data_IF_922114053838
#
_entry.id   IF_922114053838
#
_cell.length_a   1.000
_cell.length_b   1.000
_cell.length_c   1.000
_cell.angle_alpha   90.00
_cell.angle_beta   90.00
_cell.angle_gamma   90.00
#
_symmetry.space_group_name_H-M   'P 1'
#
loop_
_entity.id
_entity.type
_entity.pdbx_description
1 polymer ?
#
# COMPACT_ATOMS: atom_id res chain seq x y z
N UNK A 1 -10.99 -19.70 -25.71
CA UNK A 1 -9.47 -19.39 -24.68
C UNK A 1 -9.60 -18.32 -24.91
N UNK A 2 -10.36 -17.19 -24.27
CA UNK A 2 -10.92 -15.88 -24.04
C UNK A 2 -11.71 -15.41 -23.27
N UNK A 3 -11.21 -15.47 -21.66
CA UNK A 3 -12.07 -14.79 -20.71
C UNK A 3 -11.14 -15.20 -19.18
N UNK A 4 -10.19 -13.88 -19.04
CA UNK A 4 -9.33 -13.31 -17.89
C UNK A 4 -8.60 -12.37 -18.02
N UNK A 5 -8.80 -11.41 -18.93
CA UNK A 5 -7.83 -9.88 -18.75
C UNK A 5 -8.53 -9.22 -18.39
N UNK A 6 -8.88 -9.70 -16.95
CA UNK A 6 -9.78 -8.29 -16.26
C UNK A 6 -8.73 -7.60 -15.96
N UNK A 7 -9.05 -6.56 -15.71
CA UNK A 7 -7.99 -5.16 -15.58
C UNK A 7 -6.69 -5.44 -14.47
N UNK A 8 -5.47 -6.24 -15.01
CA UNK A 8 -4.44 -6.04 -14.13
C UNK A 8 -3.97 -5.07 -14.02
N UNK A 9 -4.44 -3.31 -13.66
CA UNK A 9 -4.15 -1.95 -13.97
C UNK A 9 -3.11 -2.03 -12.33
N UNK A 10 -1.88 -1.62 -12.72
CA UNK A 10 -1.15 -1.41 -11.38
C UNK A 10 -1.53 0.11 -11.29
N UNK A 11 -1.19 0.36 -9.80
CA UNK A 11 -1.89 2.16 -9.64
C UNK A 11 -0.39 2.47 -8.99
N UNK A 12 0.15 3.61 -9.62
CA UNK A 12 1.57 4.41 -9.37
C UNK A 12 0.78 6.24 -8.62
N UNK A 13 0.77 6.20 -7.72
CA UNK A 13 0.81 7.93 -7.41
C UNK A 13 1.81 8.18 -6.55
N UNK A 14 2.33 9.59 -6.72
CA UNK A 14 3.00 10.21 -6.16
C UNK A 14 3.16 11.57 -5.96
N UNK A 15 4.04 11.89 -5.58
CA UNK A 15 4.64 13.33 -5.01
C UNK A 15 6.09 13.49 -4.54
N UNK A 16 6.56 14.97 -5.02
CA UNK A 16 7.98 14.84 -4.80
C UNK A 16 9.15 13.74 -4.45
N UNK A 17 9.03 13.11 -5.32
CA UNK A 17 10.20 12.19 -5.89
C UNK A 17 10.85 11.83 -6.94
N UNK A 18 12.08 11.42 -7.62
CA UNK A 18 12.56 12.28 -8.50
C UNK A 18 12.16 11.40 -9.60
N UNK A 19 12.44 11.73 -10.96
CA UNK A 19 12.17 11.13 -12.69
C UNK A 19 12.35 9.76 -12.69
N UNK A 20 14.06 9.76 -12.55
CA UNK A 20 14.27 8.16 -12.31
C UNK A 20 13.60 7.42 -11.06
N UNK A 21 12.83 7.52 -10.04
CA UNK A 21 12.51 6.75 -8.89
C UNK A 21 10.79 6.84 -9.63
N UNK A 22 10.36 7.44 -10.69
CA UNK A 22 9.32 7.18 -10.87
C UNK A 22 9.32 6.30 -11.85
N UNK A 23 10.16 6.45 -13.53
CA UNK A 23 10.77 5.31 -14.51
C UNK A 23 11.09 4.07 -13.67
N UNK A 24 11.52 3.74 -12.52
CA UNK A 24 12.18 2.68 -11.74
C UNK A 24 10.75 2.17 -11.31
N UNK A 25 10.01 2.22 -10.26
CA UNK A 25 9.01 1.84 -10.12
C UNK A 25 8.10 1.56 -11.30
N UNK A 26 7.59 2.37 -12.31
CA UNK A 26 6.79 2.11 -13.28
C UNK A 26 7.05 1.20 -14.47
N UNK A 27 8.10 0.96 -14.87
CA UNK A 27 9.06 0.27 -15.33
C UNK A 27 8.98 -1.40 -14.71
N UNK A 28 8.94 -1.18 -13.51
CA UNK A 28 8.69 -2.38 -12.50
C UNK A 28 7.31 -2.73 -12.67
N UNK A 29 6.66 -2.35 -12.32
CA UNK A 29 4.87 -2.23 -12.26
C UNK A 29 4.67 -2.60 -13.65
N UNK A 30 5.03 -1.94 -14.86
CA UNK A 30 4.21 -2.31 -16.31
C UNK A 30 5.10 -3.65 -17.03
N UNK A 31 6.02 -3.99 -16.39
CA UNK A 31 6.77 -5.29 -16.59
C UNK A 31 5.87 -6.33 -16.34
N UNK A 32 5.58 -6.01 -14.85
CA UNK A 32 4.48 -7.85 -14.02
C UNK A 32 3.22 -7.56 -14.54
N UNK A 33 2.31 -6.00 -14.88
CA UNK A 33 1.36 -6.03 -15.18
C UNK A 33 0.45 -5.63 -15.81
N UNK A 34 1.77 -5.29 -17.08
CA UNK A 34 1.14 -5.08 -18.28
C UNK A 34 0.81 -3.61 -18.71
N UNK A 35 -0.45 -2.83 -17.86
CA UNK A 35 -0.81 -1.44 -17.77
C UNK A 35 0.00 -0.89 -16.05
N UNK A 36 -0.17 0.02 -16.28
CA UNK A 36 -0.06 1.05 -15.04
C UNK A 36 -0.46 2.84 -14.87
N UNK A 37 -2.03 2.58 -14.16
CA UNK A 37 -2.40 4.27 -14.03
C UNK A 37 -1.07 4.96 -13.43
N UNK A 38 -0.99 5.86 -13.93
CA UNK A 38 0.66 6.92 -13.05
C UNK A 38 -0.12 8.30 -13.11
N UNK A 39 -0.18 9.06 -11.87
CA UNK A 39 -0.77 10.20 -11.77
C UNK A 39 0.51 10.98 -10.55
N UNK A 40 0.78 12.34 -10.89
CA UNK A 40 1.90 12.80 -10.15
C UNK A 40 0.85 13.74 -9.24
N UNK A 41 0.30 13.22 -7.94
CA UNK A 41 -0.70 14.07 -6.75
C UNK A 41 -0.35 15.51 -6.34
N UNK A 42 -0.67 16.29 -6.17
CA UNK A 42 -0.67 17.52 -5.22
C UNK A 42 -0.10 17.10 -3.85
N UNK A 43 1.08 18.06 -3.18
CA UNK A 43 1.63 17.81 -2.04
C UNK A 43 0.23 18.37 -0.81
N UNK A 44 0.16 17.74 -0.14
CA UNK A 44 -1.17 17.99 1.19
C UNK A 44 -0.66 19.09 1.62
N UNK A 45 -1.33 19.87 2.25
CA UNK A 45 -0.96 21.01 3.27
C UNK A 45 -0.17 20.50 4.54
N UNK A 46 0.16 19.27 4.49
CA UNK A 46 1.04 18.64 6.04
C UNK A 46 2.58 18.49 5.08
N UNK A 47 3.07 20.14 5.62
CA UNK A 47 4.58 20.30 5.60
C UNK A 47 5.60 18.87 5.98
N UNK A 48 4.91 18.05 6.63
CA UNK A 48 5.91 17.39 7.19
C UNK A 48 6.19 15.88 6.41
N UNK A 49 5.75 15.83 5.52
CA UNK A 49 5.87 15.28 4.68
C UNK A 49 6.07 15.78 2.82
N UNK A 50 7.39 15.64 2.62
CA UNK A 50 7.92 15.89 1.30
C UNK A 50 7.34 15.15 0.08
N UNK A 51 7.68 13.93 0.13
CA UNK A 51 7.38 13.02 -0.70
C UNK A 51 6.21 11.92 -0.16
N UNK A 52 5.51 11.54 -1.38
CA UNK A 52 4.92 10.04 -0.77
C UNK A 52 4.98 9.49 -2.36
N UNK A 53 4.76 7.73 -1.73
CA UNK A 53 4.38 6.95 -2.73
C UNK A 53 3.01 6.04 -2.25
N UNK A 54 2.39 6.00 -3.92
CA UNK A 54 1.10 5.13 -3.18
C UNK A 54 0.91 4.39 -4.13
N UNK A 55 1.41 2.65 -4.17
CA UNK A 55 1.49 1.51 -5.06
C UNK A 55 0.31 0.85 -4.39
N UNK A 56 -1.13 0.94 -5.73
CA UNK A 56 -1.85 -0.13 -5.72
C UNK A 56 -1.79 -1.25 -6.68
N UNK A 57 -1.37 -2.51 -6.19
CA UNK A 57 -1.38 -3.81 -6.95
C UNK A 57 -3.09 -4.55 -7.27
N UNK A 58 -3.20 -4.69 -8.37
CA UNK A 58 -4.31 -5.37 -8.49
C UNK A 58 -4.53 -6.69 -8.63
N UNK A 59 -3.90 -7.18 -8.01
CA UNK A 59 -3.80 -8.93 -7.19
C UNK A 59 -3.21 -8.55 -5.33
N UNK A 60 -4.17 -9.47 -4.86
CA UNK A 60 -4.48 -10.12 -3.42
C UNK A 60 -2.85 -10.08 -3.22
N UNK A 61 -2.92 -9.65 -1.39
CA UNK A 61 -1.71 -9.83 -0.94
C UNK A 61 -1.61 -11.26 -0.20
N UNK A 62 -0.38 -12.26 -0.93
CA UNK A 62 -0.42 -14.00 -1.24
C UNK A 62 1.22 -14.02 -1.66
N UNK A 63 1.19 -15.29 -1.30
CA UNK A 63 2.78 -15.89 -1.82
C UNK A 63 2.78 -15.85 -3.07
N UNK A 64 1.49 -15.57 -3.67
CA UNK A 64 1.56 -15.43 -5.88
C UNK A 64 2.11 -14.29 -6.14
N UNK A 65 1.51 -13.38 -5.64
CA UNK A 65 2.12 -12.03 -5.90
C UNK A 65 3.59 -11.85 -5.67
N UNK A 66 4.33 -12.58 -4.80
CA UNK A 66 5.81 -12.35 -4.56
C UNK A 66 6.45 -12.88 -5.52
N UNK A 67 5.96 -14.13 -6.13
CA UNK A 67 5.76 -15.05 -7.25
C UNK A 67 5.92 -14.34 -8.78
N UNK A 68 5.15 -13.83 -8.91
CA UNK A 68 4.03 -12.87 -9.81
C UNK A 68 5.73 -11.46 -9.92
N UNK A 69 5.53 -10.85 -9.24
CA UNK A 69 6.63 -9.78 -9.07
C UNK A 69 7.96 -10.00 -9.09
N UNK A 70 8.64 -11.21 -9.22
CA UNK A 70 9.79 -12.12 -8.56
C UNK A 70 10.06 -11.19 -7.28
N UNK A 71 11.13 -11.88 -7.07
CA UNK A 71 11.88 -11.56 -5.86
C UNK A 71 12.58 -10.34 -6.02
N UNK A 72 13.33 -9.96 -7.04
CA UNK A 72 13.92 -9.02 -8.33
C UNK A 72 13.26 -7.83 -8.10
N UNK A 73 11.64 -7.72 -8.73
CA UNK A 73 10.99 -6.82 -8.54
C UNK A 73 10.55 -6.04 -7.15
N UNK A 74 10.38 -6.98 -6.76
CA UNK A 74 10.11 -6.57 -4.83
C UNK A 74 11.36 -6.07 -4.16
N UNK A 75 12.71 -6.48 -3.91
CA UNK A 75 13.78 -5.81 -3.69
C UNK A 75 14.07 -5.00 -3.97
N UNK A 76 14.20 -4.61 -5.36
CA UNK A 76 13.83 -3.42 -6.47
C UNK A 76 13.19 -2.22 -5.95
N UNK A 77 11.76 -2.18 -5.66
CA UNK A 77 10.76 -1.71 -5.41
C UNK A 77 11.19 -1.57 -3.94
N UNK A 78 11.48 -2.20 -2.94
CA UNK A 78 12.09 -1.90 -1.30
C UNK A 78 13.25 -0.99 -1.41
N UNK A 79 14.23 -1.49 -2.51
CA UNK A 79 15.79 -0.68 -2.57
C UNK A 79 15.32 1.10 -2.51
N UNK A 80 14.55 0.86 -3.69
CA UNK A 80 14.24 2.51 -3.79
C UNK A 80 13.82 3.25 -3.16
N UNK A 81 12.47 2.60 -2.24
CA UNK A 81 11.34 3.38 -0.87
C UNK A 81 12.42 3.71 0.19
N UNK A 82 13.58 2.69 0.49
CA UNK A 82 14.68 2.50 1.12
C UNK A 82 15.74 3.80 1.08
N UNK A 83 16.13 4.09 0.11
CA UNK A 83 16.99 5.14 -0.67
C UNK A 83 16.30 6.50 -0.54
N UNK A 84 14.97 6.90 -0.71
CA UNK A 84 13.99 7.96 -0.80
C UNK A 84 14.31 7.85 0.58
N UNK A 85 13.75 7.32 1.83
CA UNK A 85 13.45 7.47 3.15
C UNK A 85 15.10 7.85 3.66
N UNK A 86 15.90 7.21 3.55
CA UNK A 86 17.44 7.33 3.74
C UNK A 86 17.78 9.25 3.22
N UNK A 87 18.06 9.49 2.09
CA UNK A 87 17.54 10.76 1.50
C UNK A 87 17.06 12.19 2.02
N UNK A 88 15.74 11.46 2.97
CA UNK A 88 14.98 12.53 3.04
C UNK A 88 15.13 12.89 5.03
N UNK A 89 15.39 12.27 5.65
CA UNK A 89 16.11 12.11 6.81
C UNK A 89 14.78 12.15 7.54
N UNK A 90 14.70 13.61 8.47
CA UNK A 90 13.75 13.93 9.19
C UNK A 90 12.72 14.06 8.73
N UNK A 91 12.40 14.65 7.16
CA UNK A 91 11.38 15.43 6.66
C UNK A 91 10.92 13.67 6.38
N UNK A 92 9.34 13.66 6.33
CA UNK A 92 8.59 12.34 6.42
C UNK A 92 8.99 12.02 4.57
N UNK A 93 8.98 10.07 4.44
CA UNK A 93 8.23 9.93 3.09
C UNK A 93 6.65 9.42 3.42
N UNK A 94 5.62 9.44 3.13
CA UNK A 94 4.37 8.56 3.04
C UNK A 94 4.47 6.99 2.17
N UNK A 95 4.64 6.58 2.66
CA UNK A 95 4.27 5.06 1.63
C UNK A 95 3.33 4.70 1.70
N UNK A 96 2.32 4.14 0.94
CA UNK A 96 1.46 2.94 1.19
C UNK A 96 1.18 2.07 -0.31
N UNK A 97 0.58 0.59 0.48
CA UNK A 97 1.06 -0.36 -0.86
C UNK A 97 -0.16 -1.07 -0.10
N UNK A 98 -1.03 -0.95 -1.22
CA UNK A 98 -2.65 -1.38 -1.56
C UNK A 98 -2.41 -2.61 -2.62
N UNK A 99 -3.55 -3.64 -2.23
CA UNK A 99 -3.50 -4.97 -2.63
C UNK A 99 -4.91 -4.86 -2.89
N UNK A 100 -5.07 -5.03 -3.92
CA UNK A 100 -6.84 -5.70 -4.39
C UNK A 100 -7.21 -6.62 -4.83
N UNK A 101 -8.50 -7.59 -4.59
CA UNK A 101 -8.85 -8.91 -4.79
C UNK A 101 -8.98 -9.32 -3.78
N UNK A 102 -9.34 -10.81 -3.62
CA UNK A 102 -10.11 -11.54 -2.91
C UNK A 102 -8.96 -12.54 -1.66
N UNK A 103 -9.14 -12.49 -0.79
CA UNK A 103 -8.03 -13.05 0.42
C UNK A 103 -8.97 -13.48 1.14
N UNK A 104 -9.01 -14.83 1.43
CA UNK A 104 -9.94 -15.68 2.71
C UNK A 104 -11.45 -15.85 2.44
N UNK A 105 -11.66 -15.42 1.06
CA UNK A 105 -13.22 -15.08 0.82
C UNK A 105 -13.83 -14.37 0.79
N UNK A 106 -12.96 -13.23 1.67
CA UNK A 106 -13.45 -11.66 1.92
C UNK A 106 -12.46 -10.81 0.50
N UNK A 107 -13.55 -9.95 -0.34
CA UNK A 107 -13.04 -9.16 -1.44
C UNK A 107 -12.80 -7.89 -0.59
N UNK A 108 -11.73 -7.61 0.25
CA UNK A 108 -11.21 -6.46 0.93
C UNK A 108 -9.80 -5.92 0.17
N UNK A 109 -9.84 -4.61 0.13
CA UNK A 109 -8.49 -3.75 -0.29
C UNK A 109 -7.70 -4.02 1.24
N UNK A 110 -6.40 -3.94 0.73
CA UNK A 110 -5.36 -4.57 1.94
C UNK A 110 -4.50 -3.14 1.95
N UNK A 111 -4.56 -2.21 2.99
CA UNK A 111 -3.37 -1.37 2.62
C UNK A 111 -2.35 -1.48 3.97
N UNK A 112 -0.70 -1.25 3.29
CA UNK A 112 0.19 -0.94 4.18
C UNK A 112 0.79 0.28 4.25
N UNK A 113 0.20 1.14 5.39
CA UNK A 113 1.04 2.35 5.52
C UNK A 113 2.30 2.53 6.33
N UNK A 114 2.99 3.09 5.76
CA UNK A 114 4.37 3.65 6.68
C UNK A 114 4.38 5.15 6.76
N UNK A 115 3.64 5.95 7.67
CA UNK A 115 4.08 7.57 8.08
C UNK A 115 4.70 7.90 9.31
N UNK A 116 5.66 8.69 9.13
CA UNK A 116 5.98 9.06 10.46
C UNK A 116 6.75 8.09 11.09
N UNK A 117 7.71 7.30 10.24
CA UNK A 117 8.99 6.26 10.95
C UNK A 117 10.54 7.06 10.83
N UNK A 118 11.05 6.83 11.86
CA UNK A 118 12.26 6.64 12.00
C UNK A 118 13.00 6.08 10.85
N UNK A 119 14.17 6.10 10.11
CA UNK A 119 14.80 5.25 9.15
C UNK A 119 14.83 3.75 9.55
N UNK A 120 15.13 3.51 10.88
CA UNK A 120 15.32 2.16 11.59
C UNK A 120 13.48 1.57 11.14
N UNK A 121 13.26 2.42 12.15
CA UNK A 121 11.63 1.32 11.80
C UNK A 121 11.28 1.46 10.44
N UNK A 122 11.22 2.51 9.91
CA UNK A 122 10.97 2.55 8.34
C UNK A 122 11.43 1.37 7.82
N UNK A 123 12.90 1.13 7.76
CA UNK A 123 13.25 0.05 7.10
C UNK A 123 12.77 -1.49 7.63
N UNK A 124 12.66 -1.45 8.92
CA UNK A 124 11.46 -2.91 9.40
C UNK A 124 10.41 -2.83 9.72
N UNK A 125 9.69 -2.19 9.43
CA UNK A 125 8.71 -2.37 8.82
C UNK A 125 8.70 -2.55 7.37
N UNK A 126 9.46 -2.19 6.36
CA UNK A 126 9.24 -2.85 5.13
C UNK A 126 9.46 -4.10 4.82
N UNK A 127 10.79 -4.45 5.35
CA UNK A 127 11.17 -6.02 5.69
C UNK A 127 10.00 -7.05 5.88
N UNK A 128 9.09 -6.44 6.95
CA UNK A 128 8.38 -7.08 7.39
C UNK A 128 7.45 -7.54 6.77
N UNK A 129 7.05 -6.87 5.98
CA UNK A 129 6.32 -6.95 4.89
C UNK A 129 5.77 -8.82 4.34
N UNK A 130 6.98 -9.18 3.86
CA UNK A 130 6.80 -10.56 3.33
C UNK A 130 6.21 -11.39 4.39
N UNK A 131 6.57 -11.12 5.73
CA UNK A 131 6.22 -12.40 6.94
C UNK A 131 4.90 -12.22 7.14
N UNK A 132 4.19 -10.95 6.59
CA UNK A 132 2.74 -10.70 6.54
C UNK A 132 1.58 -11.70 5.89
N UNK A 133 2.42 -12.29 5.14
CA UNK A 133 1.47 -13.46 4.44
C UNK A 133 1.16 -14.74 5.09
N UNK A 134 1.42 -15.34 6.26
CA UNK A 134 1.50 -15.54 7.14
C UNK A 134 0.47 -15.19 8.27
N UNK A 135 0.19 -14.05 8.47
CA UNK A 135 -0.54 -13.82 9.77
C UNK A 135 -1.41 -13.19 9.15
N UNK A 136 -1.48 -12.96 7.74
CA UNK A 136 -2.69 -11.84 7.12
C UNK A 136 -4.08 -13.23 7.06
N UNK A 137 -3.86 -13.80 6.14
CA UNK A 137 -5.49 -14.99 6.14
C UNK A 137 -5.99 -15.34 7.78
N UNK A 138 -4.82 -15.46 8.79
CA UNK A 138 -5.45 -15.87 10.15
C UNK A 138 -6.41 -14.67 10.72
N UNK A 139 -6.06 -13.36 10.50
CA UNK A 139 -6.52 -11.84 10.55
C UNK A 139 -7.72 -11.83 10.01
N UNK A 140 -8.18 -11.91 8.86
CA UNK A 140 -9.05 -11.78 7.67
C UNK A 140 -10.14 -12.79 8.11
N UNK A 141 -9.95 -13.90 9.01
CA UNK A 141 -10.55 -15.27 9.20
C UNK A 141 -12.01 -14.50 10.29
N UNK A 142 -11.41 -13.13 10.81
CA UNK A 142 -11.62 -12.82 12.32
C UNK A 142 -12.44 -11.72 11.34
N UNK A 143 -12.57 -11.45 10.35
CA UNK A 143 -13.55 -10.18 10.07
C UNK A 143 -14.81 -9.68 10.26
N UNK A 144 -15.59 -8.96 9.61
CA UNK A 144 -17.03 -8.88 9.49
C UNK A 144 -16.85 -9.04 8.13
N UNK A 145 -18.12 -10.21 7.50
CA UNK A 145 -17.79 -10.29 5.92
C UNK A 145 -17.74 -8.75 4.85
N UNK A 146 -18.64 -7.86 5.57
CA UNK A 146 -18.64 -6.45 4.49
C UNK A 146 -17.43 -5.52 4.81
N UNK A 147 -15.85 -5.97 5.32
CA UNK A 147 -15.12 -5.49 5.57
C UNK A 147 -14.53 -4.83 4.12
N UNK A 148 -14.64 -3.51 4.19
CA UNK A 148 -13.86 -2.66 2.36
C UNK A 148 -12.63 -2.42 2.14
N UNK A 149 -11.83 -2.53 3.74
CA UNK A 149 -10.71 -1.82 3.35
C UNK A 149 -10.48 -2.38 5.16
N UNK A 150 -9.09 -2.96 4.87
CA UNK A 150 -8.18 -3.36 6.07
C UNK A 150 -6.86 -2.44 6.58
N UNK A 151 -6.49 -1.77 6.34
CA UNK A 151 -5.52 -0.91 7.06
C UNK A 151 -4.19 -1.61 7.89
N UNK A 152 -3.22 -1.90 7.62
CA UNK A 152 -2.06 -2.27 8.29
C UNK A 152 -1.05 -0.98 8.96
N UNK A 153 -0.69 -0.52 9.82
CA UNK A 153 0.06 0.51 10.30
C UNK A 153 1.19 -0.20 11.59
N UNK A 154 2.74 0.06 11.27
CA UNK A 154 3.64 -0.70 11.84
C UNK A 154 3.79 0.16 12.96
N UNK A 155 3.60 -0.41 14.00
CA UNK A 155 3.79 -0.09 15.61
C UNK A 155 5.08 -0.23 15.98
N UNK A 156 5.61 1.22 16.36
CA UNK A 156 7.09 1.11 16.90
C UNK A 156 7.67 0.33 18.20
N UNK A 157 6.51 -0.01 19.01
CA UNK A 157 6.62 -0.13 20.34
C UNK A 157 6.77 -1.67 20.36
N UNK A 158 5.77 -2.26 19.30
CA UNK A 158 5.84 -3.78 19.34
C UNK A 158 6.26 -4.42 18.28
N UNK A 159 6.59 -3.58 17.30
CA UNK A 159 7.48 -3.98 16.57
C UNK A 159 6.82 -4.89 15.19
N UNK A 160 5.22 -4.99 15.36
CA UNK A 160 4.62 -5.67 14.55
C UNK A 160 3.50 -4.54 13.63
N UNK A 161 3.35 -5.35 12.70
CA UNK A 161 1.68 -4.32 11.83
C UNK A 161 0.48 -4.97 12.36
N UNK A 162 0.04 -3.94 12.49
CA UNK A 162 -1.54 -3.64 13.38
C UNK A 162 -2.60 -3.65 12.47
N UNK A 163 -3.35 -4.71 12.15
CA UNK A 163 -4.85 -3.87 11.53
C UNK A 163 -5.44 -3.30 12.02
N UNK A 164 -5.98 -2.19 11.30
CA UNK A 164 -6.99 -1.36 11.74
C UNK A 164 -8.53 -1.27 10.78
N UNK A 165 -9.45 -1.51 11.02
CA UNK A 165 -10.37 -1.15 10.00
C UNK A 165 -10.92 -0.07 10.12
N UNK A 166 -10.62 1.42 9.25
CA UNK A 166 -11.12 2.79 9.52
C UNK A 166 -12.56 2.81 9.49
N UNK A 167 -13.09 3.47 10.34
CA UNK A 167 -14.66 3.58 10.55
C UNK A 167 -15.16 3.89 9.24
N UNK A 168 -16.30 3.28 8.67
CA UNK A 168 -16.91 2.89 7.40
C UNK A 168 -17.66 4.77 7.92
N UNK A 169 -17.35 5.92 7.38
CA UNK A 169 -17.75 7.25 7.12
C UNK A 169 -19.36 7.20 7.01
N UNK A 170 -19.89 7.07 8.31
CA UNK A 170 -21.87 6.62 8.32
C UNK A 170 -22.25 7.12 9.43
N UNK A 171 -21.81 8.27 9.64
CA UNK A 171 -23.19 8.84 10.60
C UNK A 171 -23.12 10.63 9.78
N UNK A 172 -23.70 10.96 8.70
CA UNK A 172 -24.01 12.38 8.59
C UNK A 172 -25.44 12.35 8.54
N UNK A 173 -25.93 12.05 9.66
CA UNK A 173 -27.95 12.69 9.69
C UNK A 173 -28.17 14.08 9.63
N UNK A 174 -28.88 13.94 8.19
CA UNK A 174 -29.80 15.52 8.04
C UNK A 174 -30.78 14.67 8.15
N UNK A 175 -31.39 14.73 9.84
CA UNK A 175 -32.84 14.80 10.08
C UNK A 175 -33.70 16.14 9.32
N UNK A 176 -34.19 15.86 8.73
CA UNK A 176 -35.16 16.36 8.34
C UNK A 176 -36.15 17.21 9.99
N UNK A 177 -36.08 18.20 10.00
CA UNK A 177 -37.55 19.19 10.91
C UNK A 177 -37.65 20.24 10.18
N UNK A 178 -38.23 20.39 8.68
CA UNK A 178 -38.96 21.46 8.77
C UNK A 178 -39.72 21.94 9.67
N UNK A 179 -39.98 23.13 10.67
CA UNK A 179 -41.10 24.35 11.18
C UNK A 179 -40.55 25.19 11.34
#
# INVERSE_FOLDING_TARGET
MGHDRMDRMAKFYYYGISPFEVEAIYSTLKRVFGAVEEDEHLQDNDYSYVSMIDIGFPVPFNESFFQLLTLEGWFRIKSLIKEMKRRRGKKGIKTFLRFNGIMQGINSQLLFSLINKNDRQFEMGLEKIEYMVDIIPVQLDKLPANTELVEYSYDEVTHKWKPHIPESSSDGSINNNIR
#
